data_IF_069493163635
#
_entry.id   IF_069493163635
#
_cell.length_a   1.000
_cell.length_b   1.000
_cell.length_c   1.000
_cell.angle_alpha   90.00
_cell.angle_beta   90.00
_cell.angle_gamma   90.00
#
_symmetry.space_group_name_H-M   'P 1'
#
loop_
_entity.id
_entity.type
_entity.pdbx_description
1 polymer ?
#
# COMPACT_ATOMS: atom_id res chain seq x y z
N UNK A 1 -7.87 11.64 25.56
CA UNK A 1 -8.43 10.97 24.56
C UNK A 1 -7.69 11.05 23.39
N UNK A 2 -6.52 10.01 23.36
CA UNK A 2 -5.15 9.98 22.51
C UNK A 2 -5.93 9.32 21.14
N UNK A 3 -6.51 10.38 19.86
CA UNK A 3 -6.69 10.05 18.88
C UNK A 3 -5.10 9.75 18.12
N UNK A 4 -5.08 8.52 18.07
CA UNK A 4 -3.96 7.29 17.72
C UNK A 4 -4.16 6.27 16.67
N UNK A 5 -5.19 6.51 15.78
CA UNK A 5 -5.45 5.37 14.85
C UNK A 5 -5.00 6.38 13.30
N UNK A 6 -3.53 6.43 13.29
CA UNK A 6 -3.46 7.28 11.86
C UNK A 6 -2.03 5.60 11.32
N UNK A 7 -2.22 5.78 9.98
CA UNK A 7 -1.28 4.65 9.77
C UNK A 7 0.28 5.68 9.09
N UNK A 8 1.51 5.46 9.00
CA UNK A 8 2.57 5.97 8.77
C UNK A 8 2.35 6.42 7.07
N UNK A 9 3.02 7.51 6.84
CA UNK A 9 3.52 8.33 5.96
C UNK A 9 4.38 8.47 5.55
N UNK A 10 5.07 8.50 4.23
CA UNK A 10 6.51 8.83 4.34
C UNK A 10 6.67 9.42 2.06
N UNK A 11 7.74 10.32 2.59
CA UNK A 11 8.15 10.76 0.93
C UNK A 11 8.37 9.33 0.02
N UNK A 12 7.90 9.76 -1.31
CA UNK A 12 8.35 8.59 -1.98
C UNK A 12 8.74 9.57 -3.25
N UNK A 13 9.05 8.77 -4.47
CA UNK A 13 9.01 9.19 -5.81
C UNK A 13 7.76 8.48 -6.96
N UNK A 14 7.29 8.83 -7.23
CA UNK A 14 6.60 8.43 -8.72
C UNK A 14 6.72 9.24 -9.61
N UNK A 15 7.08 8.69 -10.77
CA UNK A 15 7.40 9.50 -12.04
C UNK A 15 8.37 10.64 -11.71
N UNK A 16 9.21 10.08 -11.22
CA UNK A 16 10.10 10.81 -10.51
C UNK A 16 9.72 12.75 -10.08
N UNK A 17 8.56 12.36 -9.24
CA UNK A 17 7.95 13.69 -8.52
C UNK A 17 7.80 13.20 -6.68
N UNK A 18 8.35 14.22 -6.01
CA UNK A 18 7.85 13.60 -4.89
C UNK A 18 6.39 13.78 -4.28
N UNK A 19 6.13 12.57 -3.78
CA UNK A 19 4.38 12.13 -3.62
C UNK A 19 4.66 11.42 -1.87
N UNK A 20 3.61 11.73 -1.06
CA UNK A 20 3.58 10.81 0.00
C UNK A 20 2.56 9.79 -0.44
N UNK A 21 3.33 8.77 0.53
CA UNK A 21 2.71 7.47 -0.23
C UNK A 21 2.68 6.71 1.30
N UNK A 22 2.16 5.64 1.50
CA UNK A 22 2.04 4.79 2.85
C UNK A 22 2.39 3.00 2.64
N UNK A 23 2.56 2.43 3.38
CA UNK A 23 3.02 1.04 3.10
C UNK A 23 1.34 0.36 3.10
N UNK A 24 1.25 -0.50 2.24
CA UNK A 24 0.04 -1.21 1.98
C UNK A 24 -0.20 -2.22 2.72
N UNK A 25 0.59 -2.84 3.10
CA UNK A 25 0.65 -3.71 4.69
C UNK A 25 -0.10 -3.77 5.95
N UNK A 26 0.79 -1.86 6.49
CA UNK A 26 0.37 -1.39 7.70
C UNK A 26 -1.49 -1.16 7.17
N UNK A 27 -1.55 -0.41 5.98
CA UNK A 27 -3.18 -0.24 5.52
C UNK A 27 -4.11 -1.33 5.84
N UNK A 28 -3.71 -2.06 5.29
CA UNK A 28 -4.22 -3.62 5.37
C UNK A 28 -4.71 -4.28 6.66
N UNK A 29 -3.02 -3.95 7.39
CA UNK A 29 -3.12 -4.71 9.04
C UNK A 29 -4.67 -3.37 9.75
N UNK A 30 -4.24 -2.02 9.37
CA UNK A 30 -5.04 -1.20 10.23
C UNK A 30 -6.30 -1.42 9.77
N UNK A 31 -6.80 -1.56 8.32
CA UNK A 31 -8.23 -2.08 8.18
C UNK A 31 -9.02 -3.24 8.71
N UNK A 32 -8.11 -3.71 9.44
CA UNK A 32 -8.37 -5.10 9.85
C UNK A 32 -9.38 -6.20 8.81
N UNK A 33 -8.72 -6.19 7.48
CA UNK A 33 -9.00 -6.51 6.52
C UNK A 33 -8.53 -8.18 6.69
N UNK A 34 -9.57 -8.97 6.34
CA UNK A 34 -9.40 -10.84 6.91
C UNK A 34 -9.07 -11.70 5.54
N UNK A 35 -8.94 -11.01 4.10
CA UNK A 35 -8.57 -11.69 3.42
C UNK A 35 -6.81 -11.84 3.27
N UNK A 36 -6.21 -12.45 3.42
CA UNK A 36 -4.78 -12.53 3.45
C UNK A 36 -4.00 -11.47 2.01
N UNK A 37 -3.50 -10.55 2.61
CA UNK A 37 -2.75 -9.18 2.12
C UNK A 37 -2.33 -9.96 0.48
N UNK A 38 -1.81 -10.65 0.01
CA UNK A 38 -1.39 -10.99 -1.18
C UNK A 38 -2.86 -10.94 -2.51
N UNK A 39 -3.65 -11.55 -1.67
CA UNK A 39 -5.03 -11.58 -2.75
C UNK A 39 -5.79 -10.30 -2.54
N UNK A 40 -5.82 -10.04 -1.29
CA UNK A 40 -6.35 -8.79 -1.02
C UNK A 40 -5.96 -7.30 -2.25
N UNK A 41 -4.47 -6.96 -1.97
CA UNK A 41 -3.90 -5.87 -2.44
C UNK A 41 -3.72 -6.45 -4.31
N UNK A 42 -3.78 -7.60 -5.00
CA UNK A 42 -4.25 -7.75 -6.24
C UNK A 42 -5.53 -7.67 -6.77
N UNK A 43 -6.18 -8.01 -5.99
CA UNK A 43 -7.49 -7.98 -6.19
C UNK A 43 -8.11 -6.65 -6.40
N UNK A 44 -7.72 -5.23 -5.28
CA UNK A 44 -7.70 -4.36 -5.37
C UNK A 44 -7.22 -3.54 -6.30
N UNK A 45 -5.93 -3.94 -7.19
CA UNK A 45 -5.16 -3.51 -8.15
C UNK A 45 -5.84 -3.82 -9.52
N UNK A 46 -6.38 -4.78 -9.58
CA UNK A 46 -7.32 -5.32 -10.86
C UNK A 46 -8.79 -4.73 -10.24
N UNK A 47 -9.36 -4.89 -9.57
CA UNK A 47 -10.97 -3.66 -9.53
C UNK A 47 -11.11 -2.28 -9.78
N UNK A 48 -9.95 -1.92 -9.47
CA UNK A 48 -10.07 -0.29 -9.34
C UNK A 48 -8.58 0.16 -10.60
N UNK A 49 -8.13 -0.75 -11.34
CA UNK A 49 -7.59 -0.49 -12.22
C UNK A 49 -6.12 0.22 -12.25
N UNK A 50 -5.78 0.49 -11.09
CA UNK A 50 -4.26 0.92 -10.73
C UNK A 50 -3.03 0.26 -11.28
N UNK A 51 -2.20 1.35 -11.39
CA UNK A 51 -0.94 1.20 -12.55
C UNK A 51 0.22 1.62 -11.42
N UNK A 52 1.02 0.37 -11.75
CA UNK A 52 2.42 0.85 -11.21
C UNK A 52 3.48 2.08 -11.91
N UNK A 53 4.33 2.69 -11.09
CA UNK A 53 4.86 3.57 -11.32
C UNK A 53 3.71 5.22 -11.37
N UNK A 54 2.53 4.95 -11.13
CA UNK A 54 1.46 6.20 -10.65
C UNK A 54 0.44 6.02 -9.50
N UNK A 55 0.29 4.77 -9.56
CA UNK A 55 -0.79 4.56 -7.91
C UNK A 55 -0.13 3.79 -7.13
N UNK A 56 0.83 2.80 -7.12
CA UNK A 56 1.44 2.62 -6.43
C UNK A 56 3.44 1.90 -6.63
N UNK A 57 4.31 1.65 -6.19
CA UNK A 57 5.64 1.21 -6.51
C UNK A 57 5.48 -0.58 -5.56
N UNK A 58 5.87 -1.08 -6.21
CA UNK A 58 6.69 -2.95 -5.88
C UNK A 58 8.03 -2.43 -5.33
N UNK A 59 8.04 -3.16 -4.24
CA UNK A 59 8.73 -3.35 -3.01
C UNK A 59 9.52 -4.80 -2.84
N UNK A 60 10.37 -5.25 -3.20
CA UNK A 60 11.26 -6.83 -2.94
C UNK A 60 11.69 -6.34 -1.28
N UNK A 61 10.97 -7.03 -0.61
CA UNK A 61 11.81 -7.53 0.80
C UNK A 61 12.55 -8.83 0.28
N UNK A 62 14.04 -8.10 1.23
CA UNK A 62 14.50 -9.51 1.28
C UNK A 62 14.13 -10.28 2.53
N UNK A 63 13.81 -11.78 2.67
CA UNK A 63 13.82 -12.68 3.81
C UNK A 63 14.94 -13.71 3.87
N UNK A 64 14.65 -14.55 5.05
CA UNK A 64 15.72 -15.72 5.29
C UNK A 64 15.04 -16.67 4.31
N UNK A 65 13.89 -16.61 3.05
CA UNK A 65 13.83 -17.55 2.44
C UNK A 65 12.75 -16.50 0.94
N UNK A 66 11.76 -17.11 0.41
CA UNK A 66 11.31 -16.09 -0.69
C UNK A 66 11.19 -14.55 -0.13
N UNK A 67 11.88 -14.17 -1.39
CA UNK A 67 11.39 -12.57 -0.93
C UNK A 67 10.07 -11.99 -1.20
N UNK A 68 9.86 -11.35 -0.57
CA UNK A 68 8.16 -10.64 -0.51
C UNK A 68 7.65 -9.53 -1.13
N UNK A 69 6.89 -9.87 -2.34
CA UNK A 69 6.54 -8.39 -2.77
C UNK A 69 5.69 -7.56 -2.13
N UNK A 70 5.86 -6.37 -1.51
CA UNK A 70 5.25 -5.10 -0.98
C UNK A 70 4.61 -3.89 -1.72
N UNK A 71 3.43 -3.27 -1.36
CA UNK A 71 3.46 -2.33 -2.32
C UNK A 71 3.43 -0.65 -1.32
N UNK A 72 4.56 0.17 -1.55
CA UNK A 72 4.04 1.45 -1.59
C UNK A 72 2.35 2.25 -2.11
N UNK A 73 1.64 3.05 -1.73
CA UNK A 73 0.65 3.37 -2.30
C UNK A 73 0.59 4.79 -2.44
N UNK A 74 -0.16 5.25 -3.16
CA UNK A 74 -0.52 6.91 -3.01
C UNK A 74 -1.54 7.14 -1.92
N UNK A 75 -1.54 8.57 -1.31
CA UNK A 75 -2.91 8.17 -0.14
C UNK A 75 -3.87 8.13 -1.27
N UNK A 76 -4.21 8.79 -2.77
CA UNK A 76 -5.38 8.77 -3.17
C UNK A 76 -5.91 7.08 -3.38
N UNK A 77 -4.67 6.13 -4.03
CA UNK A 77 -5.39 4.56 -3.84
C UNK A 77 -5.59 4.19 -2.43
N UNK A 78 -5.17 4.70 -1.06
CA UNK A 78 -5.18 4.25 0.24
C UNK A 78 -6.57 4.83 0.66
N UNK A 79 -6.93 6.27 -0.23
CA UNK A 79 -8.32 6.19 0.49
C UNK A 79 -9.27 5.37 -0.45
N UNK A 80 -9.14 4.98 -1.90
CA UNK A 80 -9.84 4.12 -1.79
C UNK A 80 -10.30 3.24 -1.52
N UNK A 81 -9.17 2.18 -1.11
CA UNK A 81 -8.75 0.94 -0.91
C UNK A 81 -10.17 1.00 0.46
N UNK A 82 -10.11 2.00 1.48
CA UNK A 82 -11.20 2.26 2.41
C UNK A 82 -12.88 1.50 2.39
N UNK A 83 -12.89 1.77 1.49
CA UNK A 83 -14.59 1.88 0.43
C UNK A 83 -14.45 0.25 0.52
#
# INVERSE_FOLDING_TARGET
MTNSNLIPVFNGLIQNQPVQICNARELHAFLEIQTRYNDWIKNRINEYGFIQDEDYLVITERTNGRPRKEYHITLDMGKELRN
#
